data_IF_876638564270
#
_entry.id   IF_876638564270
#
_cell.length_a   1.000
_cell.length_b   1.000
_cell.length_c   1.000
_cell.angle_alpha   90.00
_cell.angle_beta   90.00
_cell.angle_gamma   90.00
#
_symmetry.space_group_name_H-M   'P 1'
#
loop_
_entity.id
_entity.type
_entity.pdbx_description
1 polymer ?
#
# COMPACT_ATOMS: atom_id res chain seq x y z
N UNK A 1 0.32 4.82 27.58
CA UNK A 1 0.93 4.43 26.42
C UNK A 1 0.32 4.87 25.34
N UNK A 2 -0.98 5.01 25.27
CA UNK A 2 -1.29 5.41 23.99
C UNK A 2 -1.31 7.34 24.02
N UNK A 3 -1.27 8.10 24.71
CA UNK A 3 -1.55 9.23 24.72
C UNK A 3 0.31 9.78 24.29
N UNK A 4 1.13 8.78 24.47
CA UNK A 4 2.67 9.17 24.84
C UNK A 4 3.30 9.21 22.94
N UNK A 5 2.34 8.33 22.86
CA UNK A 5 2.71 7.40 21.28
C UNK A 5 2.41 8.41 20.29
N UNK A 6 0.90 9.75 20.80
CA UNK A 6 0.77 10.73 19.67
C UNK A 6 1.54 11.55 19.53
N UNK A 7 3.10 11.57 20.18
CA UNK A 7 3.81 12.92 20.51
C UNK A 7 4.98 12.38 19.50
N UNK A 8 5.12 11.15 18.85
CA UNK A 8 6.22 10.66 18.09
C UNK A 8 6.15 9.74 16.82
N UNK A 9 4.67 9.65 16.72
CA UNK A 9 4.03 9.08 15.99
C UNK A 9 3.02 8.98 14.99
N UNK A 10 2.68 9.56 13.87
CA UNK A 10 1.70 10.16 13.14
C UNK A 10 0.28 9.87 13.56
N UNK A 11 -0.81 11.08 13.56
CA UNK A 11 -2.17 10.35 14.31
C UNK A 11 -2.85 9.28 13.23
N UNK A 12 -2.89 9.52 12.07
CA UNK A 12 -2.92 8.39 10.35
C UNK A 12 -2.20 7.97 9.62
N UNK A 13 -1.22 7.48 9.78
CA UNK A 13 -0.36 6.44 9.23
C UNK A 13 -1.17 6.12 8.36
N UNK A 14 -0.74 6.28 6.93
CA UNK A 14 -1.02 6.08 5.74
C UNK A 14 -2.93 6.66 5.73
N UNK A 15 -3.44 7.35 6.22
CA UNK A 15 -4.91 7.93 6.35
C UNK A 15 -5.81 7.16 7.63
N UNK A 16 -4.97 6.43 8.21
CA UNK A 16 -5.66 5.18 8.74
C UNK A 16 -5.65 5.93 10.72
N UNK A 17 -6.41 6.23 11.24
CA UNK A 17 -6.39 6.24 12.60
C UNK A 17 -5.54 5.44 13.62
N UNK A 18 -4.42 6.35 14.41
CA UNK A 18 -3.51 5.55 15.11
C UNK A 18 -4.40 4.22 16.42
N UNK A 19 -5.74 4.43 16.70
CA UNK A 19 -5.92 3.88 17.83
C UNK A 19 -7.07 2.88 16.58
N UNK A 20 -6.88 2.83 15.53
CA UNK A 20 -7.58 1.71 14.99
C UNK A 20 -6.41 0.59 14.23
N UNK A 21 -5.28 0.81 14.25
CA UNK A 21 -4.13 -0.29 14.26
C UNK A 21 -3.64 -1.12 15.35
N UNK A 22 -3.46 -2.51 15.55
CA UNK A 22 -3.47 -3.22 16.29
C UNK A 22 -2.53 -3.41 17.37
N UNK A 23 -1.92 -2.10 17.71
CA UNK A 23 -0.41 -2.19 18.26
C UNK A 23 -0.31 -2.34 19.38
N UNK A 24 -1.50 -2.96 20.50
CA UNK A 24 -0.46 -3.40 21.50
C UNK A 24 -1.09 -4.99 21.44
N UNK A 25 -1.54 -5.74 20.48
CA UNK A 25 -1.09 -7.10 20.07
C UNK A 25 -0.18 -7.11 19.38
N UNK A 26 0.72 -6.38 18.62
CA UNK A 26 2.03 -6.60 17.88
C UNK A 26 2.86 -6.98 18.63
N UNK A 27 4.22 -7.55 18.47
CA UNK A 27 4.69 -8.46 19.68
C UNK A 27 6.16 -7.22 18.87
N UNK A 28 5.86 -6.99 17.69
CA UNK A 28 7.11 -5.98 17.50
C UNK A 28 7.44 -4.81 17.78
N UNK A 29 6.21 -3.83 17.71
CA UNK A 29 5.88 -2.83 18.31
C UNK A 29 5.92 -2.57 19.59
N UNK A 30 5.77 -3.95 20.66
CA UNK A 30 5.62 -4.06 21.70
C UNK A 30 7.12 -4.03 22.41
N UNK A 31 8.19 -4.61 21.73
CA UNK A 31 9.20 -4.81 21.55
C UNK A 31 10.24 -3.15 21.34
N UNK A 32 9.25 -2.71 20.84
CA UNK A 32 10.26 -0.97 20.31
C UNK A 32 9.64 -0.27 21.55
N UNK A 33 8.55 -0.35 21.59
CA UNK A 33 7.95 0.51 23.24
C UNK A 33 8.76 0.16 24.25
N UNK A 34 9.34 -1.04 24.63
CA UNK A 34 10.36 -1.25 25.73
C UNK A 34 11.32 -0.78 25.92
N UNK A 35 12.32 -1.30 24.64
CA UNK A 35 13.90 -0.60 24.28
C UNK A 35 13.59 1.45 24.58
N UNK A 36 12.18 1.64 23.46
CA UNK A 36 11.79 3.52 23.72
C UNK A 36 12.10 4.06 25.69
N UNK A 37 11.20 3.25 26.10
CA UNK A 37 11.13 3.28 27.31
C UNK A 37 12.30 3.17 28.09
N UNK A 38 13.15 1.88 28.58
CA UNK A 38 14.64 2.07 29.07
C UNK A 38 15.60 3.39 28.14
N UNK A 39 15.32 3.45 26.90
CA UNK A 39 16.31 4.91 26.66
C UNK A 39 16.18 5.94 27.49
N UNK A 40 14.67 6.33 27.90
CA UNK A 40 14.17 7.56 28.11
C UNK A 40 14.47 7.61 29.36
N UNK A 41 14.82 6.78 30.46
CA UNK A 41 15.28 6.61 31.87
C UNK A 41 16.64 6.19 31.96
N UNK A 42 17.50 5.73 31.19
CA UNK A 42 18.71 6.22 31.25
C UNK A 42 19.30 7.42 31.23
N UNK A 43 18.38 8.37 30.14
CA UNK A 43 18.80 9.96 30.62
C UNK A 43 20.16 10.15 30.07
N UNK A 44 20.78 8.95 29.12
CA UNK A 44 22.20 9.90 28.44
C UNK A 44 21.93 9.96 27.34
N UNK A 45 22.71 11.51 27.23
CA UNK A 45 23.03 12.17 25.41
C UNK A 45 23.15 10.95 24.59
N UNK A 46 23.94 10.18 25.12
CA UNK A 46 24.77 9.14 23.74
C UNK A 46 23.22 8.67 23.75
N UNK A 47 22.13 7.77 23.98
CA UNK A 47 20.73 7.41 23.78
C UNK A 47 20.03 8.35 22.78
N UNK A 48 20.19 9.24 22.69
CA UNK A 48 19.31 10.58 21.40
C UNK A 48 18.99 9.95 20.22
N UNK A 49 20.81 9.38 19.77
CA UNK A 49 20.34 8.61 18.35
C UNK A 49 19.83 7.58 18.28
N UNK A 50 19.94 6.31 19.51
CA UNK A 50 19.34 5.29 19.12
C UNK A 50 17.95 5.60 19.57
N UNK A 51 17.56 6.37 20.37
CA UNK A 51 16.11 6.67 20.69
C UNK A 51 15.56 7.44 19.16
N UNK A 52 16.08 7.98 18.43
CA UNK A 52 15.84 8.61 17.02
C UNK A 52 15.39 7.66 15.96
N UNK A 53 15.92 6.24 16.34
CA UNK A 53 16.57 5.42 15.34
C UNK A 53 15.18 4.01 15.59
N UNK A 54 14.67 3.96 17.14
CA UNK A 54 13.51 3.75 17.63
C UNK A 54 12.65 3.87 17.34
N UNK A 55 12.32 5.57 17.07
CA UNK A 55 11.14 5.88 16.57
C UNK A 55 10.83 5.84 15.35
N UNK A 56 11.78 5.80 14.39
CA UNK A 56 11.87 5.40 12.92
C UNK A 56 11.52 3.87 12.47
N UNK A 57 11.89 2.71 13.36
CA UNK A 57 11.65 1.91 13.42
C UNK A 57 9.92 1.81 13.48
N UNK A 58 9.70 2.07 15.37
CA UNK A 58 8.08 2.17 15.29
C UNK A 58 7.09 2.68 14.09
N UNK A 59 7.81 3.79 13.58
CA UNK A 59 6.70 4.50 12.53
C UNK A 59 6.84 3.60 11.21
N UNK A 60 7.91 2.69 10.60
CA UNK A 60 8.03 2.04 9.63
C UNK A 60 7.03 0.79 10.23
N UNK A 61 6.87 0.01 11.60
CA UNK A 61 6.23 -1.25 11.89
C UNK A 61 4.70 -0.49 11.30
N UNK A 62 4.42 0.80 12.24
CA UNK A 62 2.79 1.37 12.30
C UNK A 62 2.39 1.44 10.60
N UNK A 63 3.01 1.81 9.49
CA UNK A 63 3.17 2.17 8.08
C UNK A 63 2.94 0.83 7.75
N UNK A 64 3.73 -0.07 8.21
CA UNK A 64 3.32 -1.58 7.84
C UNK A 64 2.16 -1.96 8.22
N UNK A 65 1.82 -2.04 8.92
CA UNK A 65 0.39 -2.21 9.85
C UNK A 65 -0.93 -1.97 9.04
N UNK A 66 -0.85 -0.53 8.67
CA UNK A 66 -1.86 0.92 7.78
C UNK A 66 -1.83 -0.53 6.65
N UNK A 67 -1.26 -0.38 5.58
CA UNK A 67 -0.72 -1.01 4.38
C UNK A 67 -1.19 -2.46 5.07
N UNK A 68 -1.23 -3.24 5.80
CA UNK A 68 -1.95 -4.63 5.99
C UNK A 68 -3.42 -4.44 5.76
N UNK A 69 -3.63 -3.78 7.01
CA UNK A 69 -5.11 -3.26 6.66
C UNK A 69 -5.93 -2.84 6.13
N UNK A 70 -5.30 -2.12 4.92
CA UNK A 70 -5.85 -1.76 3.83
C UNK A 70 -5.81 -3.21 2.43
N UNK A 71 -4.12 -3.46 2.73
CA UNK A 71 -3.96 -5.05 1.36
C UNK A 71 -5.65 -6.25 1.86
N UNK A 72 -5.83 -6.34 3.58
CA UNK A 72 -6.81 -7.16 4.33
C UNK A 72 -8.46 -7.23 3.34
N UNK A 73 -8.58 -5.49 3.75
CA UNK A 73 -9.70 -5.30 3.42
C UNK A 73 -10.03 -5.60 2.18
N UNK A 74 -8.87 -5.04 1.31
CA UNK A 74 -9.35 -5.32 -0.38
C UNK A 74 -9.02 -6.60 -0.69
N UNK A 75 -8.19 -7.93 0.03
CA UNK A 75 -8.80 -9.45 -0.48
C UNK A 75 -10.11 -9.51 0.32
N UNK A 76 -10.66 -9.02 1.18
CA UNK A 76 -12.25 -8.80 1.52
C UNK A 76 -13.35 -8.79 0.65
N UNK A 77 -12.92 -7.89 -0.02
CA UNK A 77 -13.92 -7.64 -0.67
C UNK A 77 -13.77 -7.50 -2.47
N UNK A 78 -12.50 -7.36 -2.69
CA UNK A 78 -12.63 -7.29 -4.08
C UNK A 78 -12.74 -8.96 -4.55
N UNK A 79 -13.00 -9.21 -5.87
CA UNK A 79 -12.87 -10.61 -6.37
C UNK A 79 -11.70 -10.51 -6.66
N UNK A 80 -11.41 -12.14 -7.06
CA UNK A 80 -9.49 -12.41 -7.32
C UNK A 80 -9.12 -11.47 -8.47
N UNK A 81 -10.20 -11.45 -9.38
CA UNK A 81 -9.89 -10.43 -10.77
C UNK A 81 -11.30 -9.43 -10.90
N UNK A 82 -10.23 -8.53 -11.94
CA UNK A 82 -11.41 -7.13 -11.74
C UNK A 82 -11.33 -7.19 -13.55
N UNK A 83 -12.13 -7.42 -14.28
CA UNK A 83 -12.66 -7.51 -15.66
C UNK A 83 -11.44 -8.24 -16.02
N UNK A 84 -11.26 -9.31 -15.48
CA UNK A 84 -9.92 -10.54 -16.09
C UNK A 84 -8.35 -9.97 -15.88
N UNK A 85 -8.58 -8.83 -15.06
CA UNK A 85 -7.26 -8.28 -13.99
C UNK A 85 -7.01 -8.93 -13.09
N UNK A 86 -5.47 -9.73 -12.24
CA UNK A 86 -5.58 -9.64 -10.88
C UNK A 86 -5.50 -8.65 -9.87
N UNK A 87 -6.58 -8.55 -9.06
CA UNK A 87 -6.49 -7.43 -8.20
C UNK A 87 -5.52 -7.01 -7.64
N UNK A 88 -4.29 -7.76 -7.46
CA UNK A 88 -2.94 -7.11 -6.88
C UNK A 88 -1.95 -6.36 -7.78
N UNK A 89 -2.15 -6.75 -9.72
CA UNK A 89 -1.93 -6.29 -10.77
C UNK A 89 -2.38 -4.76 -10.46
N UNK A 90 -3.78 -4.00 -10.03
CA UNK A 90 -3.94 -3.11 -10.83
C UNK A 90 -3.22 -1.55 -9.68
N UNK A 91 -3.47 -1.09 -10.36
CA UNK A 91 -2.43 0.07 -9.86
C UNK A 91 -3.77 0.88 -8.79
N UNK A 92 -4.08 0.45 -7.98
CA UNK A 92 -5.09 0.74 -6.95
C UNK A 92 -4.13 1.79 -5.78
N UNK A 93 -2.64 2.02 -5.29
CA UNK A 93 -2.31 2.61 -4.88
C UNK A 93 -1.85 3.84 -5.31
N UNK A 94 -2.41 4.10 -6.88
CA UNK A 94 -2.42 5.25 -7.13
C UNK A 94 -4.09 6.32 -7.50
N UNK A 95 -4.72 5.48 -7.36
CA UNK A 95 -6.27 5.72 -7.62
C UNK A 95 -6.51 6.44 -6.27
N UNK A 96 -5.91 7.71 -5.96
CA UNK A 96 -6.40 8.73 -4.82
C UNK A 96 -7.85 8.58 -4.20
N UNK A 97 -9.06 8.35 -5.07
CA UNK A 97 -10.40 7.97 -4.85
C UNK A 97 -10.51 6.70 -4.39
N UNK A 98 -9.69 5.73 -4.91
CA UNK A 98 -9.55 4.00 -4.05
C UNK A 98 -9.30 4.56 -3.08
N UNK A 99 -8.17 4.62 -2.54
CA UNK A 99 -7.74 5.17 -1.25
C UNK A 99 -8.43 5.81 -0.16
N UNK A 100 -8.57 6.71 -0.92
CA UNK A 100 -10.05 7.59 0.25
C UNK A 100 -11.12 6.92 0.97
N UNK A 101 -11.51 5.98 -0.21
CA UNK A 101 -13.01 4.99 0.24
C UNK A 101 -12.07 3.76 0.79
N UNK A 102 -10.87 3.14 1.02
CA UNK A 102 -10.27 2.25 1.45
C UNK A 102 -10.45 2.79 3.28
N UNK A 103 -9.92 3.83 3.39
CA UNK A 103 -9.46 4.72 4.86
C UNK A 103 -11.06 4.59 5.16
N UNK A 104 -12.05 5.17 4.53
CA UNK A 104 -13.59 5.27 5.02
C UNK A 104 -14.51 4.21 4.82
N UNK A 105 -14.14 2.70 4.57
CA UNK A 105 -14.44 1.75 5.06
C UNK A 105 -13.66 0.80 6.11
N UNK A 106 -12.57 1.21 6.04
CA UNK A 106 -11.70 0.95 7.32
C UNK A 106 -12.38 1.69 8.51
N UNK A 107 -12.63 3.14 8.66
CA UNK A 107 -12.97 3.56 9.55
C UNK A 107 -14.26 3.19 9.98
N UNK A 108 -15.67 3.08 9.13
CA UNK A 108 -16.61 2.68 9.08
C UNK A 108 -16.84 0.76 9.83
N UNK A 109 -15.93 0.27 9.39
CA UNK A 109 -15.86 -1.27 10.03
C UNK A 109 -15.23 -0.98 11.42
N UNK A 110 -14.41 -0.27 11.66
CA UNK A 110 -13.80 0.03 12.96
C UNK A 110 -15.04 0.79 14.12
N UNK A 111 -15.82 1.18 13.60
CA UNK A 111 -16.75 2.40 14.23
C UNK A 111 -18.10 1.18 14.20
N UNK A 112 -18.20 0.57 13.82
CA UNK A 112 -19.50 -0.57 14.18
C UNK A 112 -20.52 -0.03 13.12
N UNK A 113 -20.59 0.71 12.36
CA UNK A 113 -21.41 0.91 11.24
C UNK A 113 -21.62 0.03 9.82
N UNK A 114 -22.07 -1.28 10.04
CA UNK A 114 -22.03 -1.84 9.44
C UNK A 114 -22.75 -1.54 7.72
N UNK A 115 -23.53 -0.76 7.64
CA UNK A 115 -24.29 -0.35 6.35
C UNK A 115 -23.03 0.75 6.09
N UNK A 116 -22.68 1.69 6.48
CA UNK A 116 -21.71 2.41 5.93
C UNK A 116 -20.47 1.56 5.30
N UNK A 117 -20.06 0.82 5.79
CA UNK A 117 -18.93 -0.30 5.68
C UNK A 117 -19.54 -0.93 4.17
N UNK A 118 -21.21 -1.55 4.08
CA UNK A 118 -21.38 -2.16 2.77
C UNK A 118 -21.18 -1.20 1.60
N UNK A 119 -22.08 -0.43 1.72
CA UNK A 119 -22.36 0.88 0.80
C UNK A 119 -20.45 1.38 0.18
N UNK A 120 -19.57 1.69 1.24
CA UNK A 120 -18.53 1.65 0.72
C UNK A 120 -17.74 0.44 0.28
N UNK A 121 -17.96 -0.75 0.39
CA UNK A 121 -17.34 -1.90 0.20
C UNK A 121 -18.13 -1.94 -1.11
N UNK A 122 -19.33 -1.79 -2.04
CA UNK A 122 -19.64 -1.24 -3.03
C UNK A 122 -19.09 -0.31 -4.09
N UNK A 123 -18.93 0.92 -3.17
CA UNK A 123 -18.30 2.18 -3.76
C UNK A 123 -16.82 1.44 -4.48
N UNK A 124 -15.84 0.81 -3.59
CA UNK A 124 -14.58 0.22 -3.74
C UNK A 124 -14.65 -0.47 -4.98
N UNK A 125 -15.72 -1.65 -4.84
CA UNK A 125 -15.98 -2.79 -6.05
C UNK A 125 -16.26 -2.18 -7.33
N UNK A 126 -17.16 -0.88 -7.79
CA UNK A 126 -17.41 -0.16 -8.88
C UNK A 126 -15.73 0.80 -9.24
N UNK A 127 -15.14 1.34 -7.79
CA UNK A 127 -13.63 2.03 -8.04
C UNK A 127 -12.97 0.81 -9.03
N UNK A 128 -12.71 -0.23 -8.48
CA UNK A 128 -11.95 -1.29 -8.81
C UNK A 128 -12.19 -1.65 -10.37
N UNK A 129 -13.49 -1.25 -10.71
CA UNK A 129 -13.86 -1.80 -12.08
C UNK A 129 -13.15 -0.28 -13.02
N UNK A 130 -13.54 0.52 -12.44
CA UNK A 130 -13.24 2.15 -13.27
C UNK A 130 -11.75 2.06 -13.70
N UNK A 131 -10.92 1.63 -12.13
CA UNK A 131 -9.55 1.22 -12.65
C UNK A 131 -9.25 0.41 -13.87
N UNK A 132 -9.83 -0.89 -13.34
CA UNK A 132 -9.31 -2.17 -14.11
C UNK A 132 -9.76 -1.21 -15.86
N UNK A 133 -10.41 -0.89 -16.38
CA UNK A 133 -11.38 -0.22 -17.51
C UNK A 133 -10.33 0.52 -17.82
N UNK A 134 -9.91 2.04 -16.99
CA UNK A 134 -8.89 2.87 -17.38
C UNK A 134 -7.63 2.30 -17.74
N UNK A 135 -7.19 0.88 -16.99
CA UNK A 135 -5.79 0.31 -17.66
C UNK A 135 -6.08 -0.31 -18.42
N UNK A 136 -7.10 -1.07 -19.39
CA UNK A 136 -7.23 -1.39 -20.34
C UNK A 136 -7.03 -0.33 -21.51
N UNK A 137 -7.99 0.58 -21.40
CA UNK A 137 -7.80 1.65 -21.85
C UNK A 137 -6.76 2.59 -22.77
N UNK A 138 -5.62 2.47 -21.63
CA UNK A 138 -4.23 2.92 -21.46
C UNK A 138 -3.40 1.74 -23.02
N UNK A 139 -3.04 0.46 -22.31
CA UNK A 139 -3.16 0.22 -23.31
C UNK A 139 -3.46 -0.07 -24.93
N UNK A 140 -5.13 0.13 -24.96
CA UNK A 140 -5.58 -0.33 -26.05
C UNK A 140 -5.06 1.26 -27.14
N UNK A 141 -5.16 2.73 -26.13
CA UNK A 141 -4.68 3.94 -26.91
C UNK A 141 -3.37 3.68 -27.38
N UNK A 142 -2.27 2.46 -26.98
CA UNK A 142 -0.97 1.87 -27.41
C UNK A 142 -0.67 1.45 -28.76
N UNK A 143 -2.29 1.31 -29.47
CA UNK A 143 -2.36 -0.05 -30.56
C UNK A 143 -2.58 1.31 -31.64
N UNK A 144 -2.88 2.91 -31.78
CA UNK A 144 -3.10 3.55 -32.45
C UNK A 144 -4.50 3.41 -33.54
N UNK A 145 -4.42 3.37 -34.68
CA UNK A 145 -5.65 2.62 -36.02
C UNK A 145 -4.82 1.87 -36.68
N UNK A 146 -5.00 0.89 -35.98
CA UNK A 146 -4.40 -0.56 -36.39
C UNK A 146 -5.06 -0.59 -37.84
N UNK A 147 -4.76 -1.23 -39.10
CA UNK A 147 -5.14 -1.08 -40.47
C UNK A 147 -6.31 0.06 -40.89
N UNK A 148 -6.39 1.08 -39.98
CA UNK A 148 -7.10 2.30 -40.11
C UNK A 148 -8.44 2.12 -39.58
N UNK A 149 -8.29 1.17 -38.44
CA UNK A 149 -9.32 1.39 -38.11
C UNK A 149 -9.49 1.96 -36.74
N UNK A 150 -10.66 2.72 -36.03
CA UNK A 150 -10.56 3.09 -34.68
C UNK A 150 -10.25 2.24 -33.68
N UNK A 151 -10.09 2.25 -32.22
CA UNK A 151 -10.40 1.80 -30.88
C UNK A 151 -11.47 1.23 -31.28
N UNK A 152 -12.75 1.77 -31.31
CA UNK A 152 -13.91 1.66 -30.64
C UNK A 152 -14.55 0.50 -31.99
N UNK A 153 -14.28 0.98 -33.16
CA UNK A 153 -14.58 0.45 -34.40
C UNK A 153 -13.77 -1.30 -34.22
N UNK A 154 -13.23 -1.33 -33.98
CA UNK A 154 -12.36 -2.55 -33.64
C UNK A 154 -13.25 -3.59 -32.58
N UNK A 155 -14.15 -2.98 -31.68
CA UNK A 155 -14.79 -4.16 -30.72
C UNK A 155 -14.43 -4.77 -29.40
N UNK A 156 -13.43 -4.55 -29.62
CA UNK A 156 -11.77 -5.17 -28.76
C UNK A 156 -12.65 -5.89 -27.74
N UNK A 157 -13.25 -4.87 -27.21
CA UNK A 157 -13.92 -5.42 -25.57
C UNK A 157 -15.08 -6.72 -25.56
N UNK A 158 -15.15 -6.75 -26.84
CA UNK A 158 -16.11 -8.27 -27.18
C UNK A 158 -15.22 -9.53 -27.42
N UNK A 159 -13.78 -9.16 -27.70
CA UNK A 159 -13.22 -10.60 -28.14
C UNK A 159 -11.95 -11.32 -27.04
N UNK A 160 -12.79 -12.27 -26.57
CA UNK A 160 -12.37 -12.65 -25.50
C UNK A 160 -10.63 -13.24 -25.40
N UNK A 161 -10.06 -13.47 -26.91
CA UNK A 161 -8.59 -13.60 -26.75
C UNK A 161 -8.07 -12.55 -26.28
N UNK A 162 -8.09 -10.94 -27.23
CA UNK A 162 -7.55 -10.22 -27.23
C UNK A 162 -8.07 -9.57 -25.91
N UNK A 163 -8.84 -9.78 -24.56
CA UNK A 163 -8.97 -9.64 -23.37
C UNK A 163 -7.78 -9.80 -22.42
N UNK A 164 -7.87 -11.66 -23.18
CA UNK A 164 -6.56 -12.34 -22.28
C UNK A 164 -5.45 -11.87 -22.14
N UNK A 165 -4.87 -11.37 -23.65
CA UNK A 165 -3.71 -10.85 -23.96
C UNK A 165 -3.61 -9.42 -23.23
N UNK A 166 -4.58 -8.48 -23.50
CA UNK A 166 -4.56 -7.73 -22.52
C UNK A 166 -4.65 -7.39 -21.07
N UNK A 167 -4.71 -8.85 -21.12
CA UNK A 167 -4.94 -8.73 -19.60
C UNK A 167 -3.23 -9.10 -18.77
N UNK A 168 -2.79 -10.07 -19.78
CA UNK A 168 -1.13 -11.05 -19.79
C UNK A 168 -0.30 -9.30 -19.79
N UNK A 169 -0.54 -8.45 -20.78
CA UNK A 169 0.16 -7.75 -21.06
C UNK A 169 -0.14 -6.69 -20.09
N UNK A 170 -1.12 -6.64 -19.20
CA UNK A 170 -1.14 -5.36 -17.39
C UNK A 170 -0.35 -5.98 -17.20
N UNK A 171 -0.43 -7.45 -16.50
CA UNK A 171 -0.01 -7.97 -15.64
C UNK A 171 1.89 -7.96 -15.64
N UNK A 172 2.30 -8.13 -17.08
CA UNK A 172 3.89 -8.27 -17.12
C UNK A 172 4.30 -7.14 -17.25
N UNK A 173 3.65 -5.82 -17.40
CA UNK A 173 3.90 -4.45 -17.24
C UNK A 173 3.95 -3.77 -16.08
N UNK A 174 2.87 -4.43 -15.00
CA UNK A 174 3.12 -4.13 -13.79
C UNK A 174 4.11 -4.98 -12.75
N UNK A 175 4.56 -6.15 -13.01
CA UNK A 175 6.03 -6.65 -12.62
C UNK A 175 6.61 -6.24 -12.97
N UNK A 176 7.02 -5.55 -14.30
CA UNK A 176 8.23 -4.76 -14.93
C UNK A 176 8.34 -4.04 -13.81
N UNK A 177 7.66 -3.03 -13.06
CA UNK A 177 7.68 -1.87 -12.47
C UNK A 177 7.80 -2.33 -11.17
N UNK A 178 7.42 -2.95 -10.78
CA UNK A 178 7.56 -3.69 -9.32
C UNK A 178 9.11 -4.42 -9.08
N UNK A 179 10.17 -5.13 -10.38
CA UNK A 179 10.87 -5.37 -10.45
C UNK A 179 11.74 -4.24 -10.39
N UNK A 180 11.66 -2.99 -10.98
CA UNK A 180 12.06 -1.84 -11.00
C UNK A 180 12.64 -0.72 -9.91
N UNK A 181 11.40 -0.68 -9.03
CA UNK A 181 11.07 -0.68 -7.71
C UNK A 181 12.10 -0.82 -6.58
N UNK A 182 12.07 -2.44 -6.66
CA UNK A 182 12.38 -3.34 -5.63
C UNK A 182 13.97 -2.98 -5.86
N UNK A 183 14.65 -2.75 -6.89
CA UNK A 183 15.97 -2.69 -7.98
C UNK A 183 16.44 -1.14 -7.16
N UNK A 184 15.81 0.05 -6.86
CA UNK A 184 15.99 1.12 -6.88
C UNK A 184 15.89 1.38 -5.21
N UNK A 185 14.62 0.76 -4.43
CA UNK A 185 15.23 0.34 -2.96
C UNK A 185 16.42 -0.16 -2.85
N UNK A 186 16.58 -1.29 -2.96
CA UNK A 186 17.49 -1.61 -2.26
C UNK A 186 18.82 -1.11 -2.80
N UNK A 187 19.16 -0.26 -4.28
CA UNK A 187 20.24 0.56 -4.37
C UNK A 187 20.41 1.88 -3.21
N UNK A 188 19.25 2.32 -2.18
CA UNK A 188 19.18 2.89 -1.31
C UNK A 188 19.25 2.67 -0.17
N UNK A 189 19.30 1.57 -0.08
CA UNK A 189 19.17 1.03 1.13
C UNK A 189 20.78 0.65 2.14
N UNK A 190 21.89 1.01 1.32
CA UNK A 190 22.79 0.46 1.34
C UNK A 190 23.49 1.55 2.83
N UNK A 191 23.26 2.17 4.17
CA UNK A 191 24.12 2.20 5.29
C UNK A 191 25.98 1.60 4.67
N UNK A 192 26.73 3.24 4.82
CA UNK A 192 27.79 3.04 4.55
C UNK A 192 28.28 2.08 6.30
N UNK A 193 28.62 1.04 5.63
CA UNK A 193 29.51 -0.03 6.94
C UNK A 193 30.83 0.44 6.53
N UNK A 194 31.27 1.39 6.61
CA UNK A 194 33.22 1.10 6.48
C UNK A 194 33.46 2.16 6.73
N UNK A 195 34.10 1.98 7.96
CA UNK A 195 35.61 2.52 8.24
C UNK A 195 35.61 1.93 9.75
N UNK A 196 36.46 0.85 10.33
CA UNK A 196 37.54 1.03 11.22
C UNK A 196 38.34 0.38 10.55
N UNK A 197 39.85 1.21 9.96
CA UNK A 197 40.89 1.32 9.33
C UNK A 197 41.38 0.83 10.89
N UNK A 198 41.72 -0.28 10.91
CA UNK A 198 42.78 -0.82 12.42
C UNK A 198 44.40 -0.32 11.26
N UNK A 199 44.22 0.38 12.78
CA UNK A 199 45.71 1.48 12.58
C UNK A 199 46.88 0.69 13.25
N UNK A 200 47.73 -0.34 12.57
CA UNK A 200 49.28 -0.85 13.33
C UNK A 200 50.03 0.33 13.99
#
# INVERSE_FOLDING_TARGET
>A
MDAERKHFLPLEPQGIPLNYLPLNSDPTFHSYEIERIDMKLKKDRVNEGRLKQIEQEMLARVEEMARVMRDDLRKQILPTQVCGIAQNVLPLDQDTPFHDLEIAAIKAQKDGDSTKAQDLADALTKRAIDVAVKSQQEVRLQLGAPLGFTIDELELHRDKNYLQKEAELITLRSKAAMMSSVKANESQSIPASHNLHEAE
#
